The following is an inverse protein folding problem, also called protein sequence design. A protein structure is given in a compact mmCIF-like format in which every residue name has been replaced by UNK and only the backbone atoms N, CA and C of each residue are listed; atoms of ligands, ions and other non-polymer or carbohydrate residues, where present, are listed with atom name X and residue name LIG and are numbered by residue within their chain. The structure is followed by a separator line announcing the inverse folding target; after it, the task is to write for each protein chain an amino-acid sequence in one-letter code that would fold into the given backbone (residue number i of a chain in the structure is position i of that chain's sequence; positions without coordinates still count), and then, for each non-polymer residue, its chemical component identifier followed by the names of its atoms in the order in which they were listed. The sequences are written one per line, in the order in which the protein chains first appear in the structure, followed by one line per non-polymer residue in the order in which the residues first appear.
data_IF_395223772627
#
_entry.id   IF_395223772627
#
_cell.length_a   1.000
_cell.length_b   1.000
_cell.length_c   1.000
_cell.angle_alpha   90.00
_cell.angle_beta   90.00
_cell.angle_gamma   90.00
#
_symmetry.space_group_name_H-M   'P 1'
#
loop_
_entity.id
_entity.type
_entity.pdbx_description
1 polymer ?
#
# COMPACT_ATOMS: atom_id res chain seq x y z
N UNK A 1 7.97 15.02 48.94
CA UNK A 1 8.64 14.40 47.62
C UNK A 1 7.34 13.79 46.61
N UNK A 2 6.48 14.42 45.79
CA UNK A 2 5.15 14.06 45.33
C UNK A 2 5.05 12.73 44.71
N UNK A 3 4.67 11.89 45.61
CA UNK A 3 3.86 10.36 44.85
C UNK A 3 3.05 10.99 43.38
N UNK A 4 2.24 11.80 43.37
CA UNK A 4 1.69 12.01 42.04
C UNK A 4 2.24 12.05 40.82
N UNK A 5 3.94 12.73 40.81
CA UNK A 5 4.52 13.24 39.90
C UNK A 5 5.24 12.14 39.17
N UNK A 6 5.55 11.07 40.06
CA UNK A 6 6.11 9.90 39.75
C UNK A 6 5.04 8.75 39.12
N UNK A 7 3.53 8.72 39.43
CA UNK A 7 2.23 8.58 38.57
C UNK A 7 2.12 9.04 37.85
N UNK A 8 2.07 10.14 37.13
CA UNK A 8 2.10 11.33 35.66
C UNK A 8 3.57 10.28 35.55
N UNK A 9 4.25 11.01 35.70
CA UNK A 9 5.78 10.62 34.76
C UNK A 9 5.26 9.00 34.04
N UNK A 10 4.85 8.07 34.93
CA UNK A 10 4.46 6.95 34.61
C UNK A 10 3.42 6.39 33.62
N UNK A 11 2.61 7.58 33.76
CA UNK A 11 1.33 7.87 32.61
C UNK A 11 1.38 8.04 31.46
N UNK A 12 2.48 8.60 31.36
CA UNK A 12 2.72 9.73 30.27
C UNK A 12 3.88 8.54 29.21
N UNK A 13 5.40 7.83 30.49
CA UNK A 13 5.76 6.90 29.88
C UNK A 13 4.88 5.75 28.96
N UNK A 14 3.81 5.09 29.81
CA UNK A 14 3.19 4.13 28.88
C UNK A 14 2.43 4.78 27.85
N UNK A 15 2.08 6.03 27.93
CA UNK A 15 0.96 6.36 26.67
C UNK A 15 2.33 6.63 25.67
N UNK A 16 3.25 7.21 25.72
CA UNK A 16 5.00 6.92 24.82
C UNK A 16 4.88 5.65 24.06
N UNK A 17 4.79 4.83 24.96
CA UNK A 17 5.02 3.28 24.82
C UNK A 17 3.83 2.92 23.64
N UNK A 18 2.74 2.86 24.17
CA UNK A 18 1.20 2.60 23.01
C UNK A 18 1.18 3.81 22.09
N UNK A 19 2.25 4.81 21.84
CA UNK A 19 1.98 5.70 20.37
C UNK A 19 3.05 5.18 19.69
N UNK A 20 4.60 4.53 20.26
CA UNK A 20 5.44 3.95 19.84
C UNK A 20 5.15 2.50 19.63
N UNK A 21 4.50 1.70 19.46
CA UNK A 21 3.68 0.48 19.42
C UNK A 21 2.64 0.95 18.24
N UNK A 22 2.32 1.80 18.20
CA UNK A 22 1.46 1.96 16.68
C UNK A 22 2.08 2.64 15.87
N UNK A 23 3.39 3.44 16.21
CA UNK A 23 4.56 3.90 15.06
C UNK A 23 5.28 2.54 14.46
N UNK A 24 5.21 1.35 15.81
CA UNK A 24 6.10 0.66 15.12
C UNK A 24 5.15 -0.68 13.96
N UNK A 25 4.03 -0.40 14.37
CA UNK A 25 2.98 -1.08 13.74
C UNK A 25 2.63 -0.61 12.23
N UNK A 26 3.05 0.72 12.43
CA UNK A 26 2.66 1.41 11.08
C UNK A 26 3.71 1.45 9.89
N UNK A 27 5.09 1.00 10.42
CA UNK A 27 6.02 0.78 10.10
C UNK A 27 5.84 -0.23 9.59
N UNK A 28 5.29 -1.55 9.94
CA UNK A 28 5.25 -2.48 9.41
C UNK A 28 4.20 -2.64 8.76
N UNK A 29 3.12 -2.04 8.43
CA UNK A 29 2.70 -2.17 7.33
C UNK A 29 2.73 -1.12 6.19
N UNK A 30 3.29 -0.43 6.53
CA UNK A 30 3.96 0.45 5.16
C UNK A 30 5.25 -0.39 4.37
N UNK A 31 5.30 -1.70 4.66
CA UNK A 31 6.26 -1.87 3.87
C UNK A 31 5.73 -2.73 2.66
N UNK A 32 6.48 -2.36 1.34
CA UNK A 32 6.49 -2.36 0.16
C UNK A 32 5.36 -3.53 -0.30
N UNK A 33 4.08 -3.87 0.25
CA UNK A 33 3.33 -4.72 -0.53
C UNK A 33 3.72 -4.85 -2.19
N UNK A 34 4.28 -4.22 -2.56
CA UNK A 34 4.97 -4.83 -4.15
C UNK A 34 4.71 -6.40 -4.35
N UNK A 35 4.01 -7.02 -4.03
CA UNK A 35 3.55 -8.86 -4.11
C UNK A 35 3.72 -9.50 -5.45
N UNK A 36 3.94 -10.52 -5.44
CA UNK A 36 4.30 -11.22 -6.53
C UNK A 36 3.19 -11.33 -7.47
N UNK A 37 1.75 -11.01 -6.57
CA UNK A 37 0.48 -10.84 -7.70
C UNK A 37 0.90 -9.74 -8.53
N UNK A 38 1.25 -8.67 -8.37
CA UNK A 38 1.70 -7.29 -9.33
C UNK A 38 2.22 -7.93 -10.22
N UNK A 39 3.76 -8.49 -9.69
CA UNK A 39 4.28 -8.73 -11.02
C UNK A 39 3.69 -9.59 -12.06
N UNK A 40 2.79 -11.09 -11.19
CA UNK A 40 2.11 -11.09 -11.90
C UNK A 40 0.79 -10.38 -13.40
N UNK A 41 0.45 -10.29 -12.16
CA UNK A 41 -0.31 -9.40 -13.45
C UNK A 41 -0.21 -8.13 -14.12
N UNK A 42 1.28 -7.74 -13.99
CA UNK A 42 1.34 -6.81 -14.90
C UNK A 42 2.52 -7.87 -16.44
N UNK A 43 3.29 -9.23 -16.21
CA UNK A 43 3.65 -10.11 -16.72
C UNK A 43 2.57 -11.09 -17.43
N UNK A 44 1.93 -11.48 -16.94
CA UNK A 44 1.03 -12.60 -17.67
C UNK A 44 -0.18 -11.86 -19.26
N UNK A 45 -0.26 -11.14 -19.05
CA UNK A 45 -0.73 -10.32 -20.68
C UNK A 45 0.11 -10.81 -21.71
N UNK A 46 1.29 -10.80 -21.05
CA UNK A 46 2.56 -10.29 -22.25
C UNK A 46 2.73 -11.80 -22.68
N UNK A 47 3.16 -12.89 -21.34
CA UNK A 47 3.38 -14.34 -21.55
C UNK A 47 2.43 -14.93 -22.63
N UNK A 48 0.86 -14.12 -22.07
CA UNK A 48 -0.45 -15.26 -23.15
C UNK A 48 -0.29 -14.40 -24.20
N UNK A 49 0.07 -13.24 -24.84
CA UNK A 49 0.78 -12.61 -25.77
C UNK A 49 1.52 -13.45 -26.95
N UNK A 50 2.49 -13.54 -26.07
CA UNK A 50 3.89 -14.58 -26.61
C UNK A 50 3.21 -15.97 -27.30
N UNK A 51 2.69 -15.92 -26.37
CA UNK A 51 1.96 -17.77 -26.64
C UNK A 51 1.45 -17.29 -27.92
N UNK A 52 0.24 -16.19 -27.84
CA UNK A 52 -1.25 -16.17 -29.48
C UNK A 52 -0.31 -16.37 -30.30
N UNK A 53 1.04 -15.77 -30.79
CA UNK A 53 2.08 -15.05 -31.61
C UNK A 53 2.53 -16.69 -32.08
N UNK A 54 3.05 -17.32 -31.23
CA UNK A 54 3.08 -18.28 -31.51
C UNK A 54 1.72 -19.65 -32.34
N UNK A 55 0.88 -19.30 -32.44
CA UNK A 55 -0.24 -19.90 -33.24
C UNK A 55 -0.80 -19.10 -34.10
N UNK A 56 -0.87 -17.61 -34.24
CA UNK A 56 -1.57 -17.35 -34.80
C UNK A 56 -0.39 -16.27 -35.40
N UNK A 57 -0.07 -16.05 -36.79
CA UNK A 57 0.97 -14.97 -37.09
C UNK A 57 0.15 -14.12 -37.32
N UNK A 58 0.34 -12.86 -35.81
CA UNK A 58 0.27 -11.51 -35.60
C UNK A 58 1.23 -10.98 -36.00
N UNK A 59 0.45 -9.95 -37.06
CA UNK A 59 1.46 -8.93 -37.82
C UNK A 59 2.07 -8.05 -36.73
N UNK A 60 3.52 -8.30 -36.94
CA UNK A 60 4.60 -7.12 -36.11
C UNK A 60 4.14 -5.99 -35.59
N UNK A 61 3.44 -4.95 -36.18
CA UNK A 61 2.91 -3.62 -35.93
C UNK A 61 1.78 -4.02 -35.03
N UNK A 62 0.70 -4.71 -35.04
CA UNK A 62 0.08 -5.14 -34.19
C UNK A 62 0.19 -5.38 -32.85
N UNK A 63 1.42 -6.90 -33.39
CA UNK A 63 2.06 -6.91 -31.51
C UNK A 63 2.77 -6.15 -31.16
N UNK A 64 3.26 -5.05 -31.93
CA UNK A 64 3.68 -3.51 -31.15
C UNK A 64 2.70 -2.77 -30.34
N UNK A 65 1.40 -2.62 -31.14
CA UNK A 65 0.51 -1.81 -30.41
C UNK A 65 0.01 -2.16 -29.54
N UNK A 66 -0.43 -3.32 -29.84
CA UNK A 66 -1.07 -4.40 -28.55
C UNK A 66 0.04 -4.10 -27.10
N UNK A 67 1.09 -4.58 -27.22
CA UNK A 67 2.20 -4.39 -26.31
C UNK A 67 2.56 -2.99 -25.13
N UNK A 68 2.17 -2.05 -26.20
CA UNK A 68 1.93 -0.48 -26.09
C UNK A 68 1.00 -0.25 -25.00
N UNK A 69 -0.28 -0.87 -25.62
CA UNK A 69 -1.18 -0.23 -24.97
C UNK A 69 -1.41 -1.18 -23.69
N UNK A 70 -1.34 -2.49 -23.32
CA UNK A 70 -0.56 -3.01 -22.09
C UNK A 70 0.52 -2.29 -20.78
N UNK A 71 1.79 -2.10 -21.44
CA UNK A 71 2.17 -1.17 -21.24
C UNK A 71 1.79 0.08 -19.80
N UNK A 72 1.11 0.68 -21.03
CA UNK A 72 0.46 2.27 -20.71
C UNK A 72 -0.69 1.62 -19.96
N UNK A 73 -1.67 0.72 -19.92
CA UNK A 73 -2.45 0.54 -19.10
C UNK A 73 -1.82 0.27 -17.40
N UNK A 74 -0.97 -0.90 -17.77
CA UNK A 74 -0.17 -1.15 -16.30
C UNK A 74 0.50 -0.06 -15.54
N UNK A 75 0.90 0.95 -16.24
CA UNK A 75 1.44 2.00 -15.59
C UNK A 75 0.32 3.11 -15.06
N UNK A 76 -0.67 3.06 -15.76
CA UNK A 76 -2.01 3.87 -15.13
C UNK A 76 -2.71 2.95 -14.06
N UNK A 77 -2.90 1.81 -13.94
CA UNK A 77 -2.74 0.62 -13.09
C UNK A 77 -2.36 0.95 -11.52
N UNK A 78 -0.84 1.19 -12.05
CA UNK A 78 0.24 1.59 -10.90
C UNK A 78 -0.14 2.68 -10.06
N UNK A 79 -0.15 3.22 -10.37
CA UNK A 79 -0.53 4.93 -10.06
C UNK A 79 -1.93 4.98 -9.58
N UNK A 80 -3.02 4.71 -10.23
CA UNK A 80 -3.96 4.18 -9.29
C UNK A 80 -3.72 3.76 -8.00
N UNK A 81 -3.72 2.48 -8.11
CA UNK A 81 -3.11 1.70 -6.57
C UNK A 81 -1.93 2.61 -6.14
N UNK A 82 -1.37 3.43 -6.42
CA UNK A 82 -0.02 3.70 -5.63
C UNK A 82 -0.74 5.20 -4.53
N UNK A 83 -2.05 5.59 -5.67
CA UNK A 83 -2.72 6.84 -4.73
C UNK A 83 -3.49 5.99 -3.76
N UNK A 84 -4.31 4.99 -4.14
CA UNK A 84 -5.15 4.48 -3.46
C UNK A 84 -4.85 4.11 -1.99
N UNK A 85 -3.45 3.50 -2.12
CA UNK A 85 -2.59 3.01 -0.60
C UNK A 85 -2.32 4.81 -0.08
N UNK A 86 -1.89 5.41 -0.49
CA UNK A 86 -2.05 6.72 0.17
C UNK A 86 -3.24 7.60 0.68
N UNK A 87 -4.26 7.35 -0.15
CA UNK A 87 -5.66 7.71 0.46
C UNK A 87 -6.07 6.61 1.55
N UNK A 88 -5.87 5.36 1.28
CA UNK A 88 -6.71 4.84 2.33
C UNK A 88 -5.72 4.78 3.79
N UNK A 89 -4.22 4.81 3.20
CA UNK A 89 -3.79 5.37 4.76
C UNK A 89 -3.85 6.80 5.26
N UNK A 90 -4.24 7.60 4.98
CA UNK A 90 -4.74 8.77 5.43
C UNK A 90 -6.38 8.68 6.55
N UNK A 91 -7.45 7.68 5.46
CA UNK A 91 -8.22 7.87 6.26
C UNK A 91 -8.28 6.97 7.18
N UNK A 92 -7.12 5.48 7.29
CA UNK A 92 -7.11 4.67 8.19
C UNK A 92 -6.72 5.85 9.55
N UNK A 93 -5.60 6.84 9.18
CA UNK A 93 -5.12 7.66 10.08
C UNK A 93 -6.23 8.69 10.95
N UNK A 94 -7.38 8.73 10.17
CA UNK A 94 -8.19 9.83 10.49
C UNK A 94 -9.29 9.08 11.61
N UNK A 95 -9.59 7.78 10.95
CA UNK A 95 -10.54 6.84 11.67
C UNK A 95 -9.98 6.50 13.09
N UNK A 96 -8.81 6.47 13.26
CA UNK A 96 -7.83 6.21 14.59
C UNK A 96 -7.75 7.49 14.95
N UNK A 97 -7.44 8.31 14.63
CA UNK A 97 -7.80 9.67 15.65
C UNK A 97 -8.81 9.77 16.49
N UNK A 98 -10.18 10.19 15.17
CA UNK A 98 -11.48 10.19 15.81
C UNK A 98 -11.77 9.26 16.93
N UNK A 99 -11.27 7.96 17.14
CA UNK A 99 -11.83 6.66 17.97
C UNK A 99 -10.90 7.17 19.41
N UNK A 100 -9.46 7.84 18.68
CA UNK A 100 -9.06 8.26 20.08
C UNK A 100 -9.90 8.83 20.89
N UNK A 101 -9.85 10.23 20.08
CA UNK A 101 -10.75 11.72 20.55
C UNK A 101 -11.95 11.13 21.18
N UNK A 102 -12.95 10.10 20.51
CA UNK A 102 -14.10 9.32 21.28
C UNK A 102 -14.14 9.07 22.32
N UNK A 103 -13.00 8.09 22.56
CA UNK A 103 -12.86 7.31 23.94
C UNK A 103 -12.25 8.00 24.53
N UNK A 104 -12.36 9.50 24.60
CA UNK A 104 -11.87 10.12 26.09
C UNK A 104 -10.87 10.69 26.17
N UNK A 105 -10.13 11.42 25.36
CA UNK A 105 -8.84 12.23 25.87
C UNK A 105 -8.88 12.57 27.33
#
# INVERSE_FOLDING_TARGET
MNTENEVKAKLEIEHIAELQKYKDEFEKLGKNDWGLKDLISIFLPFVLLSIANSFYDIETELFQIICFIFMVSAMVQGMIRDQTKKTNRRIDLLVKIIKYDQKGG
#
